data_IF_729720930724
#
_entry.id   IF_729720930724
#
_cell.length_a   1.000
_cell.length_b   1.000
_cell.length_c   1.000
_cell.angle_alpha   90.00
_cell.angle_beta   90.00
_cell.angle_gamma   90.00
#
_symmetry.space_group_name_H-M   'P 1'
#
loop_
_entity.id
_entity.type
_entity.pdbx_description
1 polymer ?
#
# COMPACT_ATOMS: atom_id res chain seq x y z
N UNK A 1 -18.51 25.47 14.49
CA UNK A 1 -18.32 25.63 12.77
C UNK A 1 -19.31 24.77 12.49
N UNK A 2 -20.42 24.90 11.77
CA UNK A 2 -21.38 23.60 11.64
C UNK A 2 -21.27 23.07 10.37
N UNK A 3 -21.25 21.74 10.70
CA UNK A 3 -21.22 20.96 9.04
C UNK A 3 -22.63 20.99 8.49
N UNK A 4 -22.66 21.39 7.21
CA UNK A 4 -23.39 21.74 6.23
C UNK A 4 -23.54 19.91 5.67
N UNK A 5 -24.79 19.41 6.28
CA UNK A 5 -24.91 17.83 5.34
C UNK A 5 -24.40 18.15 3.78
N UNK A 6 -25.00 19.04 3.03
CA UNK A 6 -24.84 19.50 1.89
C UNK A 6 -23.57 19.15 1.18
N UNK A 7 -22.42 19.90 2.21
CA UNK A 7 -21.48 20.08 1.46
C UNK A 7 -20.25 18.63 2.05
N UNK A 8 -20.69 18.14 2.72
CA UNK A 8 -20.11 16.45 2.88
C UNK A 8 -20.44 15.77 0.79
N UNK A 9 -22.08 15.65 1.17
CA UNK A 9 -22.97 15.17 0.24
C UNK A 9 -22.32 15.31 -1.38
N UNK A 10 -22.23 17.03 -1.34
CA UNK A 10 -21.31 17.48 -2.62
C UNK A 10 -19.81 17.02 -3.24
N UNK A 11 -19.17 16.67 -2.08
CA UNK A 11 -17.87 16.44 -2.09
C UNK A 11 -17.50 14.71 -2.13
N UNK A 12 -18.53 13.77 -1.78
CA UNK A 12 -18.49 12.94 -2.09
C UNK A 12 -19.26 12.42 -3.49
N UNK A 13 -19.87 12.93 -3.91
CA UNK A 13 -20.28 13.47 -5.05
C UNK A 13 -19.56 13.36 -6.40
N UNK A 14 -18.76 14.53 -5.98
CA UNK A 14 -17.46 14.99 -6.86
C UNK A 14 -16.50 13.92 -6.58
N UNK A 15 -16.49 13.17 -6.05
CA UNK A 15 -15.43 11.91 -5.75
C UNK A 15 -15.98 11.04 -6.60
N UNK A 16 -16.84 10.59 -6.61
CA UNK A 16 -17.81 9.72 -7.65
C UNK A 16 -17.77 10.17 -8.93
N UNK A 17 -17.78 11.58 -9.72
CA UNK A 17 -18.08 11.97 -10.76
C UNK A 17 -16.67 11.99 -11.54
N UNK A 18 -15.67 12.02 -10.60
CA UNK A 18 -14.06 11.66 -11.03
C UNK A 18 -13.30 10.56 -10.82
N UNK A 19 -14.55 9.72 -10.50
CA UNK A 19 -13.47 8.40 -10.48
C UNK A 19 -13.37 7.49 -11.85
N UNK A 20 -12.49 7.41 -12.13
CA UNK A 20 -12.03 7.27 -13.73
C UNK A 20 -11.33 5.48 -13.22
N UNK A 21 -11.79 4.57 -13.82
CA UNK A 21 -11.57 3.44 -14.15
C UNK A 21 -10.66 2.65 -14.75
N UNK A 22 -9.74 2.74 -14.47
CA UNK A 22 -8.24 2.80 -15.10
C UNK A 22 -8.12 1.54 -14.42
N UNK A 23 -7.95 -0.01 -15.74
CA UNK A 23 -7.38 -0.80 -15.77
C UNK A 23 -5.77 -0.59 -15.84
N UNK A 24 -5.14 -0.89 -14.82
CA UNK A 24 -3.23 -1.16 -14.67
C UNK A 24 -3.04 -2.28 -14.73
N UNK A 25 -2.29 -2.90 -15.34
CA UNK A 25 -1.87 -4.33 -15.02
C UNK A 25 -0.40 -4.06 -13.96
N UNK A 26 -0.69 -4.82 -13.04
CA UNK A 26 0.25 -4.92 -11.81
C UNK A 26 0.59 -6.40 -11.73
N UNK A 27 2.14 -6.38 -11.04
CA UNK A 27 2.60 -7.91 -10.57
C UNK A 27 1.95 -8.05 -9.56
N UNK A 28 1.98 -9.05 -9.01
CA UNK A 28 1.17 -10.02 -8.06
C UNK A 28 2.07 -11.19 -7.51
N UNK A 29 1.99 -10.96 -6.37
CA UNK A 29 2.80 -12.24 -5.64
C UNK A 29 2.03 -12.49 -4.13
N UNK A 30 2.48 -13.74 -3.60
CA UNK A 30 2.15 -14.57 -2.92
C UNK A 30 2.63 -14.35 -1.95
N UNK A 31 2.11 -14.42 -0.80
CA UNK A 31 2.73 -14.33 0.90
C UNK A 31 3.07 -15.98 1.59
N UNK A 32 4.47 -16.12 1.76
CA UNK A 32 5.31 -17.18 1.71
C UNK A 32 5.35 -17.19 3.44
N UNK A 33 5.52 -16.69 3.88
CA UNK A 33 5.59 -16.51 5.31
C UNK A 33 5.60 -15.35 6.10
N UNK A 34 5.32 -14.99 7.15
CA UNK A 34 5.31 -13.95 7.80
C UNK A 34 5.73 -14.50 9.23
N UNK A 35 6.21 -13.68 9.78
CA UNK A 35 7.22 -13.55 11.42
C UNK A 35 7.79 -12.11 11.66
N UNK A 36 7.55 -11.79 12.85
CA UNK A 36 7.46 -10.57 13.56
C UNK A 36 7.96 -9.69 12.51
N UNK A 37 6.66 -9.16 11.62
CA UNK A 37 6.51 -8.11 10.77
C UNK A 37 7.39 -8.09 9.52
N UNK A 38 8.27 -9.05 9.53
CA UNK A 38 8.83 -9.14 8.10
C UNK A 38 7.91 -10.66 7.33
N UNK A 39 8.16 -10.17 6.22
CA UNK A 39 7.31 -10.91 5.02
C UNK A 39 8.06 -12.03 3.93
N UNK A 40 7.85 -12.73 3.38
CA UNK A 40 8.38 -13.37 2.37
C UNK A 40 7.45 -13.62 1.48
N UNK A 41 7.60 -12.63 0.41
CA UNK A 41 6.88 -13.10 -0.53
C UNK A 41 7.45 -14.04 -2.24
N UNK A 42 6.55 -14.67 -2.91
CA UNK A 42 7.11 -15.47 -3.68
C UNK A 42 6.63 -14.68 -5.13
N UNK A 43 7.01 -14.41 -6.17
CA UNK A 43 6.61 -13.68 -6.95
C UNK A 43 7.53 -12.42 -7.35
N UNK A 44 6.47 -10.98 -7.67
CA UNK A 44 7.11 -9.82 -7.78
C UNK A 44 8.34 -9.30 -8.67
N UNK A 45 8.06 -10.31 -9.86
CA UNK A 45 9.37 -10.24 -10.38
C UNK A 45 9.86 -8.92 -11.33
N UNK A 46 9.16 -7.91 -11.37
CA UNK A 46 9.12 -6.48 -11.42
C UNK A 46 9.25 -5.86 -10.48
N UNK A 47 9.47 -6.06 -9.08
CA UNK A 47 9.79 -5.18 -7.59
C UNK A 47 10.88 -4.77 -7.84
N UNK A 48 11.01 -3.20 -7.20
CA UNK A 48 12.47 -2.57 -7.29
C UNK A 48 13.07 -2.48 -5.61
N UNK A 49 13.93 -2.72 -5.44
CA UNK A 49 14.37 -2.56 -3.89
C UNK A 49 13.97 -1.16 -3.18
N UNK A 50 13.68 -1.44 -2.40
CA UNK A 50 13.12 0.19 -1.62
C UNK A 50 11.48 0.32 -2.19
N UNK A 51 10.84 -0.03 -2.90
CA UNK A 51 9.20 -0.19 -3.77
C UNK A 51 8.75 -0.37 -2.63
N UNK A 52 7.54 0.20 -2.42
CA UNK A 52 6.25 -0.22 -1.29
C UNK A 52 5.30 -0.93 -2.03
N UNK A 53 5.13 -1.90 -1.14
CA UNK A 53 4.34 -3.40 -1.74
C UNK A 53 3.00 -2.84 -0.60
N UNK A 54 1.97 -3.40 -1.38
CA UNK A 54 0.41 -2.92 -1.03
C UNK A 54 0.05 -4.84 -0.38
N UNK A 55 -0.27 -4.65 0.62
CA UNK A 55 -0.76 -6.23 1.09
C UNK A 55 -2.50 -5.89 1.46
N UNK A 56 -3.21 -7.26 1.38
CA UNK A 56 -4.24 -6.99 1.94
C UNK A 56 -4.63 -6.57 3.04
N UNK A 57 -5.67 -5.35 3.22
CA UNK A 57 -5.99 -4.41 4.55
C UNK A 57 -5.50 -3.06 4.21
N UNK A 58 -5.15 -2.58 3.50
CA UNK A 58 -4.27 -1.38 3.04
C UNK A 58 -3.32 -0.99 4.09
N UNK A 59 -2.59 -2.80 4.04
CA UNK A 59 -1.10 -1.85 4.48
C UNK A 59 -0.37 -2.17 3.67
N UNK A 60 0.96 -1.71 4.10
CA UNK A 60 1.80 -1.24 3.19
C UNK A 60 3.53 -2.12 3.80
N UNK A 61 4.09 -2.52 2.92
CA UNK A 61 5.20 -2.96 3.14
C UNK A 61 6.48 -2.20 2.17
N UNK A 62 7.60 -2.25 2.86
CA UNK A 62 8.91 -1.97 1.88
C UNK A 62 9.41 -3.66 1.46
N UNK A 63 10.06 -3.67 0.11
CA UNK A 63 10.94 -4.10 -0.11
C UNK A 63 12.12 -4.33 0.28
N UNK A 64 12.92 -5.15 0.72
CA UNK A 64 14.01 -4.90 1.55
C UNK A 64 15.14 -5.83 0.56
N UNK A 65 15.01 -7.02 0.61
CA UNK A 65 15.77 -8.30 -0.05
C UNK A 65 15.32 -8.33 -1.08
N UNK A 66 15.60 -8.61 -2.40
CA UNK A 66 15.68 -9.28 -3.88
C UNK A 66 16.48 -10.60 -3.50
N UNK A 67 16.06 -11.71 -3.16
CA UNK A 67 16.08 -13.09 -3.93
C UNK A 67 15.63 -13.70 -4.80
N UNK A 68 16.44 -14.35 -4.88
CA UNK A 68 15.99 -15.16 -6.89
C UNK A 68 14.98 -15.89 -6.88
N UNK A 69 13.93 -16.15 -5.52
CA UNK A 69 12.98 -16.98 -5.98
C UNK A 69 12.05 -16.13 -4.97
N UNK A 70 12.02 -15.13 -3.79
CA UNK A 70 11.58 -14.76 -2.95
C UNK A 70 11.89 -12.99 -2.57
N UNK A 71 11.42 -12.24 -2.28
CA UNK A 71 11.31 -11.21 -1.65
C UNK A 71 10.82 -11.06 0.03
N UNK A 72 12.10 -10.25 0.26
CA UNK A 72 12.02 -10.19 2.05
C UNK A 72 11.49 -8.40 1.86
N UNK A 73 10.11 -8.19 2.68
CA UNK A 73 9.22 -7.09 2.53
C UNK A 73 9.22 -7.12 4.38
N UNK A 74 9.71 -5.65 4.78
CA UNK A 74 8.90 -5.10 6.13
C UNK A 74 7.81 -4.57 6.18
N UNK A 75 6.83 -5.36 7.05
CA UNK A 75 4.94 -4.67 7.15
C UNK A 75 5.27 -3.16 8.04
N UNK A 76 4.83 -2.17 7.07
CA UNK A 76 4.78 -0.34 8.32
C UNK A 76 3.44 -0.55 8.53
N UNK A 77 3.10 -1.59 9.90
CA UNK A 77 1.57 -1.19 10.49
C UNK A 77 1.23 -2.39 11.04
N UNK A 78 0.21 -2.82 11.74
CA UNK A 78 -0.01 -4.23 11.86
C UNK A 78 -0.21 -5.49 10.98
N UNK A 79 0.80 -6.24 11.28
CA UNK A 79 0.72 -7.37 10.64
C UNK A 79 0.16 -8.34 10.85
N UNK A 80 -0.76 -8.85 12.31
CA UNK A 80 -1.45 -9.90 13.00
C UNK A 80 -2.28 -10.55 11.76
N UNK A 81 -3.15 -9.60 10.56
CA UNK A 81 -3.85 -9.80 9.92
C UNK A 81 -3.28 -10.38 8.67
N UNK A 82 -2.43 -10.30 8.34
CA UNK A 82 -1.82 -10.68 7.31
C UNK A 82 -0.79 -12.25 7.23
N UNK A 83 -1.56 -13.03 6.38
CA UNK A 83 -1.65 -14.96 6.20
C UNK A 83 -0.59 -15.28 5.37
N UNK A 84 -0.14 -16.31 5.33
CA UNK A 84 0.24 -17.27 3.91
C UNK A 84 -1.07 -17.63 3.35
N UNK A 85 -0.28 -17.10 1.64
CA UNK A 85 -1.23 -16.81 0.70
C UNK A 85 -2.24 -16.26 0.69
N UNK A 86 -1.57 -14.71 1.23
CA UNK A 86 -2.15 -13.68 1.01
C UNK A 86 -1.66 -12.74 0.01
N UNK A 87 -2.23 -11.90 -1.12
CA UNK A 87 -2.15 -11.89 -2.21
C UNK A 87 -1.17 -9.93 -1.96
N UNK A 88 0.23 -9.91 -2.54
CA UNK A 88 0.57 -8.46 -2.25
C UNK A 88 0.89 -8.20 -3.63
N UNK A 89 0.67 -6.59 -4.20
CA UNK A 89 0.70 -6.37 -5.05
C UNK A 89 1.92 -5.18 -5.07
N UNK A 90 2.71 -4.94 -6.08
CA UNK A 90 3.61 -3.62 -6.76
C UNK A 90 3.09 -2.72 -6.83
N UNK A 91 3.32 -1.09 -6.37
CA UNK A 91 3.04 -0.27 -6.67
C UNK A 91 3.90 0.23 -7.43
N UNK A 92 4.99 -0.12 -7.77
CA UNK A 92 5.61 0.89 -8.61
C UNK A 92 6.10 2.36 -8.27
N UNK A 93 5.96 2.51 -6.96
CA UNK A 93 6.41 3.51 -6.30
C UNK A 93 7.59 3.23 -5.27
N UNK A 94 8.29 3.82 -5.12
CA UNK A 94 9.92 3.58 -4.05
C UNK A 94 9.05 4.24 -2.87
N UNK A 95 9.51 4.19 -2.15
CA UNK A 95 8.95 4.67 -0.57
C UNK A 95 9.63 6.13 -0.53
N UNK A 96 7.74 6.92 -0.51
CA UNK A 96 7.87 7.94 -0.98
C UNK A 96 6.88 7.99 0.46
N UNK A 97 6.55 10.12 1.14
CA UNK A 97 6.02 10.58 1.77
C UNK A 97 5.08 11.66 1.10
N UNK A 98 3.83 11.66 1.84
CA UNK A 98 3.28 13.01 0.99
C UNK A 98 4.40 13.99 1.90
N UNK A 99 4.82 15.38 1.41
CA UNK A 99 5.08 16.52 1.83
C UNK A 99 4.02 17.75 1.44
N UNK A 100 4.36 18.75 1.92
CA UNK A 100 4.08 20.31 1.67
C UNK A 100 3.48 20.93 3.20
N UNK A 101 3.27 22.35 2.66
CA UNK A 101 2.47 23.10 4.26
C UNK A 101 1.23 22.75 4.90
N UNK A 102 0.75 22.21 4.21
CA UNK A 102 -0.44 21.19 4.91
C UNK A 102 -0.27 20.66 6.07
N UNK A 103 0.81 20.31 6.23
CA UNK A 103 1.44 19.43 7.38
C UNK A 103 1.92 20.29 8.47
N UNK A 104 2.08 21.58 8.24
CA UNK A 104 2.34 22.24 9.54
C UNK A 104 1.40 22.35 10.63
N UNK A 105 1.82 22.01 11.73
CA UNK A 105 0.92 21.95 12.69
C UNK A 105 0.05 20.95 12.91
N UNK A 106 0.03 19.48 12.20
CA UNK A 106 -0.39 18.16 12.69
C UNK A 106 0.76 17.60 13.15
N UNK A 107 0.67 16.48 13.73
CA UNK A 107 0.90 15.55 14.26
C UNK A 107 0.62 14.28 12.96
N UNK A 108 1.50 13.60 12.96
CA UNK A 108 1.34 12.78 11.36
C UNK A 108 2.00 11.37 11.87
#
# INVERSE_FOLDING_TARGET
MKLNPSEISNLIRSRIENFETLTEARTEGTVVSVTDGIVRVHGLSDVMQGEMLEFTGNVYGLALNLERDSVGAVILGEYEHITEGDTVKCTGRILEVPVGPELCGRVV
#
